data_IF_760462720352
#
_entry.id   IF_760462720352
#
_cell.length_a   1.000
_cell.length_b   1.000
_cell.length_c   1.000
_cell.angle_alpha   90.00
_cell.angle_beta   90.00
_cell.angle_gamma   90.00
#
_symmetry.space_group_name_H-M   'P 1'
#
loop_
_entity.id
_entity.type
_entity.pdbx_description
1 polymer ?
#
# COMPACT_ATOMS: atom_id res chain seq x y z
N UNK A 1 -11.09 11.59 23.59
CA UNK A 1 -11.31 10.38 24.38
C UNK A 1 -10.35 9.24 23.36
N UNK A 2 -9.09 8.94 24.14
CA UNK A 2 -8.39 7.77 23.21
C UNK A 2 -9.06 6.76 23.47
N UNK A 3 -9.51 6.18 22.24
CA UNK A 3 -10.26 4.78 21.98
C UNK A 3 -9.50 3.23 22.49
N UNK A 4 -7.85 3.62 21.93
CA UNK A 4 -7.35 2.80 21.77
C UNK A 4 -6.07 2.41 22.81
N UNK A 5 -5.36 1.73 23.31
CA UNK A 5 -4.03 2.11 23.94
C UNK A 5 -2.94 2.54 23.01
N UNK A 6 -2.07 3.53 23.23
CA UNK A 6 -0.79 4.20 22.22
C UNK A 6 -0.31 3.27 21.87
N UNK A 7 -0.29 2.29 20.70
CA UNK A 7 0.77 1.79 20.21
C UNK A 7 2.41 2.28 20.29
N UNK A 8 3.32 2.01 20.61
CA UNK A 8 4.73 2.22 20.80
C UNK A 8 4.70 2.84 18.71
N UNK A 9 5.72 3.70 19.08
CA UNK A 9 6.15 4.40 17.38
C UNK A 9 6.42 3.65 16.82
N UNK A 10 5.80 3.15 15.76
CA UNK A 10 6.13 2.46 14.63
C UNK A 10 7.32 3.27 13.34
N UNK A 11 7.79 2.98 12.97
CA UNK A 11 8.82 3.50 12.15
C UNK A 11 8.29 3.33 10.58
N UNK A 12 7.11 2.53 10.67
CA UNK A 12 6.36 2.41 9.58
C UNK A 12 5.85 3.55 8.98
N UNK A 13 4.73 4.22 10.38
CA UNK A 13 3.97 4.95 10.08
C UNK A 13 4.49 6.44 9.37
N UNK A 14 5.62 6.02 9.92
CA UNK A 14 6.64 7.63 9.85
C UNK A 14 6.93 7.46 8.24
N UNK A 15 7.10 6.66 7.60
CA UNK A 15 7.51 6.24 6.23
C UNK A 15 6.14 6.60 5.86
N UNK A 16 4.75 6.03 6.05
CA UNK A 16 3.72 6.39 5.62
C UNK A 16 3.37 7.74 5.67
N UNK A 17 3.59 8.21 6.31
CA UNK A 17 3.65 9.79 6.54
C UNK A 17 4.60 10.68 5.59
N UNK A 18 5.87 10.56 5.46
CA UNK A 18 6.51 11.03 4.73
C UNK A 18 6.54 10.64 3.41
N UNK A 19 6.07 9.62 2.77
CA UNK A 19 5.77 9.07 1.35
C UNK A 19 4.51 9.26 0.60
N UNK A 20 3.34 9.06 1.41
CA UNK A 20 1.62 9.05 1.33
C UNK A 20 1.09 8.15 0.00
N UNK A 21 2.34 7.52 -0.47
CA UNK A 21 1.97 6.89 -1.92
C UNK A 21 2.27 5.39 -1.76
N UNK A 22 1.36 4.47 -2.17
CA UNK A 22 1.91 3.28 -2.19
C UNK A 22 1.88 2.75 -3.97
N UNK A 23 2.63 2.48 -4.50
CA UNK A 23 2.67 1.89 -5.89
C UNK A 23 2.04 0.61 -5.55
N UNK A 24 0.78 -0.50 -6.31
CA UNK A 24 0.34 -1.48 -6.48
C UNK A 24 0.83 -2.10 -7.77
N UNK A 25 1.64 -3.15 -7.88
CA UNK A 25 1.97 -3.41 -9.04
C UNK A 25 1.27 -5.11 -9.52
N UNK A 26 0.66 -4.93 -10.28
CA UNK A 26 0.34 -6.55 -10.74
C UNK A 26 0.39 -7.19 -12.11
N UNK A 27 1.19 -7.92 -12.58
CA UNK A 27 1.60 -7.95 -14.04
C UNK A 27 1.59 -9.72 -14.02
N UNK A 28 1.51 -10.08 -15.55
CA UNK A 28 1.29 -11.39 -15.86
C UNK A 28 2.28 -12.03 -16.37
N UNK A 29 3.90 -11.22 -15.81
CA UNK A 29 4.96 -11.51 -16.22
C UNK A 29 6.01 -10.76 -15.51
N UNK A 30 6.94 -11.09 -14.69
CA UNK A 30 8.37 -10.53 -14.03
C UNK A 30 8.67 -9.39 -14.99
N UNK A 31 8.64 -9.24 -15.99
CA UNK A 31 9.62 -8.31 -16.69
C UNK A 31 8.86 -6.71 -16.58
N UNK A 32 7.78 -6.78 -17.24
CA UNK A 32 6.71 -5.74 -17.12
C UNK A 32 6.59 -5.76 -15.11
N UNK A 33 6.42 -6.63 -14.69
CA UNK A 33 6.52 -6.17 -13.45
C UNK A 33 7.86 -5.16 -12.74
N UNK A 34 8.58 -5.70 -13.21
CA UNK A 34 10.43 -4.88 -13.17
C UNK A 34 10.08 -3.69 -13.69
N UNK A 35 9.65 -3.23 -14.88
CA UNK A 35 9.76 -2.38 -15.52
C UNK A 35 8.55 -1.18 -14.91
N UNK A 36 7.49 -1.27 -14.63
CA UNK A 36 6.52 -1.33 -13.60
C UNK A 36 7.17 -0.44 -12.77
N UNK A 37 7.73 -1.25 -11.92
CA UNK A 37 8.38 -0.66 -10.57
C UNK A 37 9.87 0.21 -10.43
N UNK A 38 10.51 0.28 -11.78
CA UNK A 38 11.19 1.13 -11.51
C UNK A 38 11.04 2.24 -12.34
N UNK A 39 9.89 2.28 -12.86
CA UNK A 39 9.36 3.65 -13.62
C UNK A 39 8.46 4.76 -12.42
N UNK A 40 7.93 4.22 -11.26
CA UNK A 40 7.30 4.54 -10.86
C UNK A 40 8.11 4.71 -9.91
N UNK A 41 9.82 4.22 -9.31
CA UNK A 41 10.77 4.71 -8.55
C UNK A 41 11.56 6.06 -9.20
N UNK A 42 11.78 5.67 -10.46
CA UNK A 42 12.31 6.74 -10.78
C UNK A 42 11.49 8.55 -11.13
N UNK A 43 9.71 7.77 -11.16
CA UNK A 43 9.34 9.13 -10.46
C UNK A 43 9.36 9.49 -9.43
N UNK A 44 9.90 8.88 -8.54
CA UNK A 44 9.72 9.38 -6.97
C UNK A 44 9.17 8.74 -5.79
N UNK A 45 8.65 7.50 -6.31
CA UNK A 45 7.72 6.57 -5.64
C UNK A 45 8.98 6.02 -4.76
N UNK A 46 8.48 5.89 -3.36
CA UNK A 46 9.50 4.90 -2.58
C UNK A 46 9.26 3.61 -1.93
N UNK A 47 7.59 3.65 -2.06
CA UNK A 47 6.65 2.51 -1.14
C UNK A 47 5.96 1.76 -2.52
N UNK A 48 6.43 0.52 -2.76
CA UNK A 48 6.36 -0.37 -4.20
C UNK A 48 5.63 -1.60 -3.52
N UNK A 49 4.70 -1.85 -3.74
CA UNK A 49 3.60 -3.16 -3.52
C UNK A 49 3.84 -3.72 -4.60
N UNK A 50 4.63 -5.45 -4.74
CA UNK A 50 4.59 -5.80 -5.77
C UNK A 50 3.17 -7.34 -5.73
N UNK A 51 2.09 -7.32 -5.83
CA UNK A 51 1.01 -8.23 -5.86
C UNK A 51 1.73 -9.74 -5.85
N UNK A 52 0.96 -10.35 -5.05
CA UNK A 52 1.83 -12.23 -4.60
C UNK A 52 0.92 -12.87 -6.10
N UNK A 53 0.42 -12.21 -6.39
CA UNK A 53 -0.15 -13.35 -8.05
C UNK A 53 0.78 -12.52 -9.10
N UNK A 54 1.64 -12.15 -9.11
CA UNK A 54 2.40 -11.40 -10.12
C UNK A 54 3.35 -12.71 -10.43
N UNK A 55 3.50 -13.18 -11.82
CA UNK A 55 4.70 -14.52 -12.26
C UNK A 55 5.87 -13.82 -11.47
N UNK A 56 5.77 -15.14 -10.48
CA UNK A 56 7.56 -14.61 -10.04
C UNK A 56 7.81 -14.13 -9.10
N UNK A 57 6.53 -13.12 -8.30
CA UNK A 57 6.39 -12.62 -7.44
C UNK A 57 7.60 -12.87 -6.18
N UNK A 58 8.03 -13.69 -5.80
CA UNK A 58 9.26 -14.43 -4.93
C UNK A 58 10.42 -14.33 -5.24
N UNK A 59 11.07 -14.24 -6.18
CA UNK A 59 12.15 -13.99 -7.28
C UNK A 59 12.30 -12.30 -7.57
N UNK A 60 11.25 -11.65 -7.80
CA UNK A 60 11.46 -10.49 -8.11
C UNK A 60 11.37 -9.34 -6.90
N UNK A 61 10.91 -9.17 -5.81
CA UNK A 61 11.03 -8.81 -4.57
C UNK A 61 12.54 -8.32 -4.04
N UNK A 62 13.10 -9.64 -3.65
CA UNK A 62 14.68 -9.31 -3.31
C UNK A 62 15.28 -8.51 -4.94
N UNK A 63 15.32 -9.15 -5.90
CA UNK A 63 15.80 -8.39 -7.03
C UNK A 63 15.72 -6.66 -6.94
N UNK A 64 14.33 -6.56 -6.94
CA UNK A 64 13.57 -4.91 -6.85
C UNK A 64 14.70 -4.51 -5.52
N UNK A 65 14.51 -5.10 -4.74
CA UNK A 65 15.21 -4.44 -3.41
C UNK A 65 16.86 -4.15 -3.52
N UNK A 66 17.87 -4.86 -4.71
CA UNK A 66 18.72 -4.59 -4.88
C UNK A 66 19.17 -3.40 -5.90
N UNK A 67 18.02 -3.47 -6.56
CA UNK A 67 18.01 -2.41 -7.70
C UNK A 67 17.45 -0.94 -7.07
N UNK A 68 17.06 -0.99 -6.36
CA UNK A 68 16.12 0.09 -5.81
C UNK A 68 16.53 0.02 -4.69
N UNK A 69 17.58 0.50 -3.84
CA UNK A 69 17.36 0.23 -2.73
C UNK A 69 17.37 1.61 -1.68
N UNK A 70 16.45 2.85 -2.53
CA UNK A 70 16.12 3.23 -1.46
C UNK A 70 14.60 3.28 -1.41
N UNK A 71 13.82 2.36 -2.15
CA UNK A 71 12.76 1.87 -2.14
C UNK A 71 12.10 1.10 -0.64
N UNK A 72 11.26 0.69 -0.76
CA UNK A 72 10.71 -0.59 -0.05
C UNK A 72 9.86 -0.97 -0.43
N UNK A 73 10.22 -2.48 -0.87
CA UNK A 73 9.49 -3.44 -1.66
C UNK A 73 8.58 -4.14 -0.72
N UNK A 74 7.75 -4.15 -0.71
CA UNK A 74 6.64 -4.80 -0.10
C UNK A 74 5.90 -6.01 -0.91
N UNK A 75 5.22 -6.68 -0.65
CA UNK A 75 3.86 -7.44 -1.37
C UNK A 75 2.65 -7.73 -0.52
N UNK A 76 1.64 -8.03 -1.53
CA UNK A 76 0.28 -7.88 -1.49
C UNK A 76 -0.61 -9.22 -2.42
N UNK A 77 -1.83 -8.98 -1.67
CA UNK A 77 -2.71 -10.11 -2.36
C UNK A 77 -1.89 -11.70 -1.73
N UNK A 78 -1.70 -11.26 -0.64
CA UNK A 78 -1.41 -12.41 0.13
C UNK A 78 -2.57 -13.09 1.20
N UNK A 79 -2.81 -14.33 0.67
CA UNK A 79 -4.45 -14.83 1.13
C UNK A 79 -4.66 -15.99 1.97
N UNK A 80 -3.38 -16.40 2.52
CA UNK A 80 -3.00 -17.34 3.55
C UNK A 80 -1.67 -17.67 4.09
N UNK A 81 -1.49 -18.27 5.00
CA UNK A 81 -0.19 -18.19 6.16
C UNK A 81 0.71 -19.20 5.16
N UNK A 82 0.84 -19.76 4.09
CA UNK A 82 1.49 -20.32 3.48
C UNK A 82 2.50 -19.17 2.19
N UNK A 83 1.37 -18.44 1.61
CA UNK A 83 1.96 -17.25 0.78
C UNK A 83 2.45 -16.13 1.69
N UNK A 84 2.26 -15.88 3.29
CA UNK A 84 2.62 -15.64 4.46
C UNK A 84 4.21 -15.72 4.64
N UNK A 85 4.33 -16.74 4.73
CA UNK A 85 5.55 -17.61 5.06
C UNK A 85 7.09 -17.22 3.74
N UNK A 86 6.44 -17.43 2.94
CA UNK A 86 6.99 -17.46 1.50
C UNK A 86 7.41 -15.66 1.31
N UNK A 87 6.61 -14.80 1.49
CA UNK A 87 6.37 -13.23 1.36
C UNK A 87 7.69 -13.06 2.45
N UNK A 88 7.79 -13.22 3.65
CA UNK A 88 8.37 -13.23 5.16
C UNK A 88 9.88 -13.92 4.22
N UNK A 89 9.67 -14.45 3.64
CA UNK A 89 11.08 -15.56 3.76
C UNK A 89 12.25 -14.66 2.32
N UNK A 90 11.52 -14.54 1.35
CA UNK A 90 12.14 -13.41 0.10
C UNK A 90 12.23 -12.01 0.80
N UNK A 91 11.78 -11.84 2.10
CA UNK A 91 12.43 -10.66 2.64
C UNK A 91 11.74 -9.21 2.58
N UNK A 92 10.66 -9.80 2.18
CA UNK A 92 9.76 -8.40 1.87
C UNK A 92 9.36 -6.93 2.98
N UNK A 93 9.75 -5.92 2.87
CA UNK A 93 9.69 -4.65 3.82
C UNK A 93 8.20 -4.21 4.31
N UNK A 94 7.42 -4.94 3.59
CA UNK A 94 6.06 -4.76 4.50
C UNK A 94 4.91 -6.26 3.78
N UNK A 95 3.56 -6.65 4.34
CA UNK A 95 2.98 -6.91 3.64
C UNK A 95 1.23 -6.42 3.41
N UNK A 96 0.62 -6.40 2.94
CA UNK A 96 -0.88 -6.28 2.22
C UNK A 96 -1.25 -7.10 2.09
N UNK A 97 -2.43 -7.37 2.92
CA UNK A 97 -3.98 -8.49 2.79
C UNK A 97 -5.16 -7.58 2.13
N UNK A 98 -5.70 -8.03 1.06
CA UNK A 98 -6.75 -7.50 0.67
C UNK A 98 -8.29 -8.13 1.47
N UNK A 99 -7.97 -8.81 2.98
CA UNK A 99 -8.61 -9.25 3.85
C UNK A 99 -8.56 -8.52 5.40
N UNK A 100 -9.22 -9.07 6.15
CA UNK A 100 -8.55 -9.19 7.89
C UNK A 100 -8.72 -10.57 8.31
N UNK A 101 -7.22 -11.04 8.35
CA UNK A 101 -7.01 -11.84 8.88
C UNK A 101 -6.24 -12.17 10.10
N UNK A 102 -6.62 -12.72 11.38
CA UNK A 102 -5.85 -12.02 12.35
C UNK A 102 -4.17 -12.93 12.42
N UNK A 103 -4.41 -14.61 12.34
CA UNK A 103 -3.39 -14.99 12.39
C UNK A 103 -2.17 -14.55 11.70
N UNK A 104 -2.20 -14.17 9.93
CA UNK A 104 -1.79 -13.57 8.98
C UNK A 104 -0.95 -11.72 9.65
N UNK A 105 -1.52 -11.52 10.15
CA UNK A 105 -1.29 -10.27 10.91
C UNK A 105 -0.54 -10.67 12.29
N UNK A 106 -0.67 -11.69 12.95
CA UNK A 106 0.18 -12.26 13.90
C UNK A 106 1.36 -13.03 13.18
N UNK A 107 1.46 -13.53 12.23
CA UNK A 107 2.79 -13.65 11.36
C UNK A 107 3.55 -12.90 11.51
N UNK A 108 2.85 -12.00 10.66
CA UNK A 108 3.89 -10.53 10.16
C UNK A 108 4.61 -9.82 11.58
N UNK A 109 3.79 -9.67 13.08
CA UNK A 109 4.19 -9.07 13.67
C UNK A 109 5.32 -9.88 14.85
N UNK A 110 5.57 -11.55 14.42
CA UNK A 110 6.24 -12.43 15.11
C UNK A 110 7.78 -12.29 14.19
N UNK A 111 7.16 -11.46 12.97
CA UNK A 111 8.73 -11.89 12.06
C UNK A 111 9.02 -10.42 12.13
N UNK A 112 8.34 -9.03 12.83
CA UNK A 112 8.95 -7.59 12.54
C UNK A 112 8.69 -6.84 11.32
N UNK A 113 7.41 -8.22 10.24
CA UNK A 113 6.91 -7.24 9.11
C UNK A 113 6.06 -6.30 9.39
N UNK A 114 5.78 -5.39 9.14
CA UNK A 114 4.16 -4.58 9.43
C UNK A 114 3.59 -5.17 8.20
N UNK A 115 2.31 -5.84 8.63
CA UNK A 115 1.22 -5.87 8.05
C UNK A 115 0.07 -4.92 7.83
N UNK A 116 -0.39 -4.49 6.71
CA UNK A 116 -1.39 -3.58 6.25
C UNK A 116 -2.72 -4.60 5.82
N UNK A 117 -3.40 -4.58 6.84
CA UNK A 117 -4.71 -5.26 6.40
C UNK A 117 -5.51 -5.00 5.55
N UNK A 118 -6.28 -6.05 5.23
CA UNK A 118 -7.53 -5.35 4.11
C UNK A 118 -8.58 -5.33 5.25
N UNK A 119 -9.56 -4.38 5.30
CA UNK A 119 -11.01 -4.00 5.77
C UNK A 119 -11.57 -3.47 5.23
N UNK A 120 -13.06 -3.31 4.85
CA UNK A 120 -13.97 -1.68 4.66
C UNK A 120 -15.08 -1.92 5.54
N UNK A 121 -15.56 -2.59 6.22
CA UNK A 121 -16.14 -1.89 7.34
C UNK A 121 -15.56 -1.82 8.83
N UNK A 122 -16.53 -0.70 9.60
CA UNK A 122 -15.85 -0.71 11.02
C UNK A 122 -15.51 -1.55 11.60
N UNK A 123 -15.89 -2.93 11.73
CA UNK A 123 -15.40 -4.05 12.80
C UNK A 123 -14.51 -4.81 12.24
N UNK A 124 -14.27 -4.92 10.78
CA UNK A 124 -12.80 -5.67 9.62
C UNK A 124 -11.78 -4.96 10.26
N UNK A 125 -11.91 -3.27 10.91
CA UNK A 125 -11.04 -2.07 10.69
C UNK A 125 -10.42 -2.49 12.28
N UNK A 126 -11.49 -2.62 13.09
CA UNK A 126 -11.23 -2.49 14.50
C UNK A 126 -10.51 -4.19 14.75
N UNK A 127 -10.70 -4.77 13.99
CA UNK A 127 -10.59 -6.48 14.14
C UNK A 127 -9.36 -6.63 13.94
N UNK A 128 -8.72 -5.52 12.55
CA UNK A 128 -7.16 -5.82 11.84
C UNK A 128 -6.43 -4.93 13.05
N UNK A 129 -7.05 -4.06 13.33
CA UNK A 129 -6.18 -2.97 14.55
C UNK A 129 -5.94 -3.42 15.60
N UNK A 130 -6.98 -4.16 16.21
CA UNK A 130 -6.86 -5.44 17.71
C UNK A 130 -5.69 -6.15 17.38
N UNK A 131 -5.78 -6.93 16.15
CA UNK A 131 -4.70 -8.09 15.63
C UNK A 131 -3.85 -7.33 15.53
N UNK A 132 -3.39 -6.44 15.44
CA UNK A 132 -1.53 -5.94 15.56
C UNK A 132 -1.13 -5.38 14.08
N UNK A 133 -2.03 -4.98 13.32
CA UNK A 133 -1.80 -4.64 11.66
C UNK A 133 -1.38 -2.88 12.08
N UNK A 134 -0.04 -2.62 11.33
CA UNK A 134 0.55 -1.31 11.16
C UNK A 134 -0.50 -0.47 10.90
N UNK A 135 -1.19 -0.41 9.58
CA UNK A 135 -2.40 0.35 9.18
C UNK A 135 -3.10 -0.79 8.94
N UNK A 136 -4.09 0.18 8.19
CA UNK A 136 -5.64 -0.80 7.39
C UNK A 136 -5.49 -0.30 6.19
N UNK A 137 -5.76 -1.08 5.26
CA UNK A 137 -5.99 -0.76 3.41
C UNK A 137 -7.50 -0.74 3.80
N UNK A 138 -8.68 0.23 3.37
CA UNK A 138 -9.74 0.74 3.45
C UNK A 138 -10.03 -0.07 1.66
N UNK A 139 -10.12 -1.17 1.32
CA UNK A 139 -10.67 -1.70 -0.12
C UNK A 139 -11.60 -2.56 -0.39
N UNK A 140 -12.72 -2.67 -1.38
CA UNK A 140 -12.40 -1.67 -2.17
C UNK A 140 -13.28 -0.50 -1.80
N UNK A 141 -12.29 0.96 -1.79
CA UNK A 141 -12.81 1.99 -1.59
C UNK A 141 -14.05 2.77 -2.48
N UNK A 142 -13.82 2.58 -3.43
CA UNK A 142 -14.54 3.50 -4.63
C UNK A 142 -15.88 2.97 -4.43
N UNK A 143 -16.26 1.85 -4.39
CA UNK A 143 -17.69 1.37 -4.98
C UNK A 143 -18.70 1.85 -3.10
N UNK A 144 -17.93 1.91 -1.97
CA UNK A 144 -18.63 2.35 -1.19
C UNK A 144 -18.94 3.75 -1.00
N UNK A 145 -18.59 4.35 -2.04
CA UNK A 145 -18.55 5.96 -1.72
C UNK A 145 -17.38 6.53 -1.71
N UNK A 146 -15.87 6.26 -1.76
CA UNK A 146 -14.62 6.94 -2.22
C UNK A 146 -14.18 8.15 -0.74
N UNK A 147 -14.02 9.30 -0.86
CA UNK A 147 -13.74 9.88 -0.10
C UNK A 147 -14.53 10.36 1.24
N UNK A 148 -15.81 10.20 0.61
CA UNK A 148 -17.19 10.34 1.56
C UNK A 148 -17.80 9.20 2.79
N UNK A 149 -17.05 7.89 2.04
CA UNK A 149 -16.71 7.06 3.23
C UNK A 149 -15.55 7.25 4.17
N UNK A 150 -14.75 7.25 3.45
CA UNK A 150 -13.69 7.78 4.80
C UNK A 150 -13.56 8.68 5.72
N UNK A 151 -14.66 9.63 5.15
CA UNK A 151 -15.24 11.02 6.35
C UNK A 151 -15.76 10.29 7.11
N UNK A 152 -16.95 9.55 6.72
CA UNK A 152 -17.66 8.93 8.00
C UNK A 152 -17.09 8.06 8.98
N UNK A 153 -15.40 7.63 8.90
CA UNK A 153 -15.33 6.45 9.24
C UNK A 153 -14.27 7.43 10.47
N UNK A 154 -13.49 8.55 9.58
CA UNK A 154 -12.82 8.99 10.58
C UNK A 154 -13.31 9.32 12.17
N UNK A 155 -14.52 9.85 12.15
CA UNK A 155 -14.91 10.30 13.44
C UNK A 155 -14.27 9.53 14.38
N UNK A 156 -14.86 8.10 14.15
CA UNK A 156 -14.24 6.96 14.89
C UNK A 156 -13.65 6.54 14.91
N UNK A 157 -12.55 6.49 13.90
CA UNK A 157 -11.46 5.49 13.73
C UNK A 157 -10.42 5.80 13.50
N UNK A 158 -10.22 7.56 13.89
CA UNK A 158 -8.80 8.61 13.64
C UNK A 158 -8.00 8.15 14.70
N UNK A 159 -8.11 7.22 15.30
CA UNK A 159 -6.72 6.85 15.88
C UNK A 159 -5.85 5.38 14.84
N UNK A 160 -7.01 5.08 14.22
CA UNK A 160 -6.08 3.72 13.24
C UNK A 160 -5.49 4.70 11.71
N UNK A 161 -4.59 4.08 11.24
CA UNK A 161 -3.85 4.52 10.11
C UNK A 161 -5.07 3.85 9.32
N UNK A 162 -5.06 4.72 7.97
CA UNK A 162 -6.02 4.15 7.03
C UNK A 162 -5.53 4.70 5.59
N UNK A 163 -5.49 3.21 4.66
CA UNK A 163 -4.86 3.41 3.61
C UNK A 163 -6.06 3.44 2.10
N UNK A 164 -6.82 4.46 1.52
CA UNK A 164 -7.74 3.76 0.86
C UNK A 164 -7.31 2.81 -0.51
N UNK A 165 -7.40 2.64 -0.48
CA UNK A 165 -7.21 1.71 -2.33
C UNK A 165 -8.35 1.21 -3.09
N UNK A 166 -8.24 1.06 -4.37
CA UNK A 166 -9.41 0.86 -5.19
C UNK A 166 -9.80 1.98 -5.45
N UNK A 167 -9.46 2.42 -6.92
CA UNK A 167 -9.91 3.78 -7.35
C UNK A 167 -9.79 4.87 -7.08
N UNK A 168 -7.76 5.22 -6.34
CA UNK A 168 -7.35 6.23 -6.39
C UNK A 168 -6.92 6.06 -7.76
N UNK A 169 -6.40 8.11 -7.97
CA UNK A 169 -6.59 8.43 -9.04
C UNK A 169 -5.49 9.29 -9.10
N UNK A 170 -4.71 10.68 -9.83
CA UNK A 170 -4.29 11.33 -9.89
C UNK A 170 -4.56 12.51 -8.91
N UNK A 171 -5.92 12.88 -9.74
CA UNK A 171 -7.25 13.80 -9.50
C UNK A 171 -7.87 13.84 -8.19
N UNK A 172 -7.55 12.78 -7.34
CA UNK A 172 -8.37 12.44 -5.84
C UNK A 172 -7.79 12.14 -4.86
N UNK A 173 -6.42 11.65 -5.22
CA UNK A 173 -5.34 11.32 -4.15
C UNK A 173 -5.16 12.26 -3.31
N UNK A 174 -5.00 13.49 -2.80
CA UNK A 174 -4.72 14.67 -2.16
C UNK A 174 -5.94 15.14 -1.12
N UNK A 175 -7.70 14.71 -2.10
CA UNK A 175 -8.85 14.81 -1.13
C UNK A 175 -8.76 13.57 -0.32
N UNK A 176 -7.91 12.44 -0.57
CA UNK A 176 -8.20 11.03 0.81
C UNK A 176 -7.21 11.31 1.88
N UNK A 177 -6.33 11.61 1.19
CA UNK A 177 -5.06 12.97 2.44
C UNK A 177 -6.03 13.71 3.22
N UNK A 178 -6.64 14.60 2.31
CA UNK A 178 -7.48 15.65 3.18
C UNK A 178 -8.30 15.40 4.55
N UNK A 179 -8.84 14.21 3.57
CA UNK A 179 -9.89 13.22 4.54
C UNK A 179 -9.30 12.21 5.76
N UNK A 180 -8.17 12.40 5.86
CA UNK A 180 -7.16 11.89 7.01
C UNK A 180 -6.90 10.55 6.90
N UNK A 181 -6.95 9.85 5.65
CA UNK A 181 -5.92 9.19 5.24
C UNK A 181 -4.20 8.95 5.56
N UNK A 182 -3.35 8.27 5.78
CA UNK A 182 -2.28 8.58 6.36
C UNK A 182 -1.24 8.06 4.90
N UNK A 183 -1.78 7.34 4.01
CA UNK A 183 -1.07 7.61 2.68
C UNK A 183 -2.09 6.51 1.81
N UNK A 184 -2.35 6.53 0.14
CA UNK A 184 -3.01 6.20 -0.59
C UNK A 184 -2.69 4.87 -1.57
N UNK A 185 -3.06 3.83 -1.03
CA UNK A 185 -2.88 3.15 -2.32
C UNK A 185 -3.09 2.77 -3.79
N UNK A 186 -2.01 2.91 -4.90
CA UNK A 186 -2.48 3.63 -6.50
C UNK A 186 -2.03 2.45 -7.37
N UNK A 187 -2.69 2.00 -8.09
CA UNK A 187 -2.71 0.69 -9.15
C UNK A 187 -3.18 1.42 -10.16
N UNK A 188 -4.13 0.55 -10.86
CA UNK A 188 -4.42 0.65 -12.80
C UNK A 188 -4.71 2.31 -13.04
N UNK A 189 -5.05 3.44 -12.50
CA UNK A 189 -4.51 4.71 -11.93
C UNK A 189 -3.14 5.40 -12.90
N UNK A 190 -2.20 4.18 -12.02
CA UNK A 190 -0.76 4.97 -12.60
C UNK A 190 0.12 3.57 -13.34
N UNK A 191 -0.64 3.02 -13.88
CA UNK A 191 -0.35 1.85 -14.11
C UNK A 191 -1.39 1.36 -15.67
N UNK A 192 -1.56 2.25 -16.64
CA UNK A 192 -2.86 1.99 -17.49
C UNK A 192 -2.29 1.21 -18.47
N UNK A 193 -3.24 0.28 -18.94
CA UNK A 193 -3.48 -1.14 -19.67
C UNK A 193 -2.45 -0.48 -20.88
N UNK A 194 -2.91 0.73 -21.76
CA UNK A 194 -2.49 1.39 -22.48
C UNK A 194 -0.84 1.76 -22.50
N UNK A 195 -0.59 2.03 -22.11
CA UNK A 195 1.04 2.64 -21.01
C UNK A 195 2.04 1.69 -21.07
N UNK A 196 0.84 -0.25 -20.38
CA UNK A 196 2.07 -1.25 -20.19
C UNK A 196 1.96 -1.77 -21.66
N UNK A 197 1.28 -1.91 -22.25
CA UNK A 197 0.90 -2.27 -23.56
C UNK A 197 1.59 -1.62 -25.07
N UNK A 198 1.75 -0.57 -24.23
CA UNK A 198 2.69 0.41 -25.31
C UNK A 198 4.35 0.56 -24.98
N UNK A 199 4.79 -0.48 -24.10
CA UNK A 199 6.04 0.09 -23.00
C UNK A 199 6.00 1.43 -22.84
N UNK A 200 5.63 2.18 -22.59
CA UNK A 200 5.71 3.68 -22.34
C UNK A 200 5.57 4.00 -20.80
N UNK A 201 6.74 3.73 -20.35
CA UNK A 201 7.55 4.22 -19.07
C UNK A 201 7.68 5.40 -18.95
N UNK A 202 7.83 6.25 -19.73
CA UNK A 202 7.80 7.16 -19.76
C UNK A 202 6.35 7.87 -19.31
N UNK A 203 5.82 7.51 -19.31
CA UNK A 203 4.01 7.87 -19.14
C UNK A 203 3.92 7.95 -17.69
N UNK A 204 4.19 6.31 -17.02
CA UNK A 204 4.55 5.86 -16.18
C UNK A 204 5.05 7.19 -14.48
N UNK A 205 6.34 7.37 -15.23
CA UNK A 205 7.42 8.11 -14.67
C UNK A 205 6.54 9.57 -14.54
N UNK A 206 6.07 10.33 -15.69
CA UNK A 206 5.27 11.54 -15.75
C UNK A 206 4.32 11.65 -14.41
N UNK A 207 3.37 10.33 -14.69
CA UNK A 207 2.19 10.09 -13.81
C UNK A 207 2.69 10.07 -12.19
N UNK A 208 4.00 9.42 -11.99
CA UNK A 208 4.46 9.11 -10.95
C UNK A 208 4.93 10.65 -10.23
N UNK A 209 5.60 11.59 -10.87
CA UNK A 209 5.96 12.59 -10.72
C UNK A 209 5.00 13.82 -10.68
N UNK A 210 3.78 13.52 -11.15
CA UNK A 210 2.77 14.21 -10.50
C UNK A 210 1.76 13.80 -9.74
N UNK A 211 1.94 12.46 -9.00
CA UNK A 211 1.12 11.93 -8.13
C UNK A 211 1.80 12.81 -6.85
N UNK A 212 3.50 12.53 -6.82
CA UNK A 212 4.36 12.86 -5.94
C UNK A 212 3.92 14.39 -5.63
N UNK A 213 3.90 15.45 -6.35
CA UNK A 213 3.58 17.03 -6.98
C UNK A 213 2.25 17.13 -5.68
N UNK A 214 0.91 16.08 -6.02
CA UNK A 214 -0.09 16.37 -5.92
C UNK A 214 -0.22 16.18 -4.20
N UNK A 215 0.66 15.31 -3.37
CA UNK A 215 0.68 14.81 -2.30
C UNK A 215 1.98 15.24 -1.18
N UNK A 216 2.77 16.39 -1.73
CA UNK A 216 3.76 16.91 -1.02
C UNK A 216 2.96 17.96 -0.12
N UNK A 217 2.17 18.37 -0.17
CA UNK A 217 1.47 18.93 1.14
C UNK A 217 1.25 18.37 2.19
N UNK A 218 1.35 17.29 2.46
CA UNK A 218 0.53 16.42 3.51
C UNK A 218 1.71 15.48 3.93
N UNK A 219 3.25 16.06 3.24
CA UNK A 219 4.31 14.68 3.80
C UNK A 219 4.43 15.63 4.85
N UNK A 220 4.93 15.25 5.98
CA UNK A 220 5.44 15.46 7.26
C UNK A 220 4.84 16.46 8.44
N UNK A 221 2.88 15.73 7.88
CA UNK A 221 2.06 16.76 8.60
C UNK A 221 1.71 15.88 9.57
#
# INVERSE_FOLDING_TARGET
MQIFAKKPVNPWLSLLQQHRIIAIIRADNIGTAREMALAAAAGGIKLIEIAWNTDRAESLIPKLQQELPDCKIGTGTVLDLDSTEKAIACGCSFLFTPHTNPELIAKGVENNIPVIAGALTPTEIITAWQAGAAAVKVFPIKVFGGVEYLKCLQPILRDIPLIPTGGITIQNADQFLAAGAIAVGISSHLFSPEAIADDDWTTIIARSQALIQKVQPFQNQ
#
